data_IF_518221991842
#
_entry.id   IF_518221991842
#
_cell.length_a   1.000
_cell.length_b   1.000
_cell.length_c   1.000
_cell.angle_alpha   90.00
_cell.angle_beta   90.00
_cell.angle_gamma   90.00
#
_symmetry.space_group_name_H-M   'P 1'
#
loop_
_entity.id
_entity.type
_entity.pdbx_description
1 polymer ?
#
# COMPACT_ATOMS: atom_id res chain seq x y z
N UNK A 1 -19.70 -11.99 -9.82
CA UNK A 1 -21.15 -12.07 -8.56
C UNK A 1 -21.72 -10.77 -8.99
N UNK A 2 -23.04 -10.83 -8.27
CA UNK A 2 -23.64 -9.75 -9.40
C UNK A 2 -23.33 -7.97 -9.26
N UNK A 3 -23.56 -7.31 -10.09
CA UNK A 3 -22.72 -6.21 -9.82
C UNK A 3 -23.90 -4.97 -8.82
N UNK A 4 -25.04 -5.71 -8.31
CA UNK A 4 -25.83 -4.66 -7.44
C UNK A 4 -25.76 -5.21 -6.24
N UNK A 5 -25.22 -6.49 -5.89
CA UNK A 5 -25.02 -7.05 -4.44
C UNK A 5 -23.73 -6.01 -3.25
N UNK A 6 -23.06 -5.92 -4.26
CA UNK A 6 -22.25 -5.56 -3.41
C UNK A 6 -22.14 -3.57 -2.90
N UNK A 7 -22.81 -3.01 -3.73
CA UNK A 7 -23.76 -1.44 -3.51
C UNK A 7 -24.36 -1.79 -2.14
N UNK A 8 -25.09 -2.35 -1.57
CA UNK A 8 -25.93 -2.91 -0.93
C UNK A 8 -25.44 -3.57 0.20
N UNK A 9 -24.42 -4.74 0.10
CA UNK A 9 -23.88 -4.93 1.55
C UNK A 9 -22.65 -4.21 1.68
N UNK A 10 -21.96 -4.03 0.86
CA UNK A 10 -20.49 -2.81 1.78
C UNK A 10 -20.86 -1.91 2.61
N UNK A 11 -22.00 -1.06 2.16
CA UNK A 11 -22.38 0.12 3.43
C UNK A 11 -22.46 -0.76 5.31
N UNK A 12 -22.77 -1.62 5.08
CA UNK A 12 -23.47 -2.40 6.79
C UNK A 12 -21.81 -2.90 6.49
N UNK A 13 -21.25 -3.74 6.47
CA UNK A 13 -19.84 -4.60 6.39
C UNK A 13 -18.68 -4.35 6.14
N UNK A 14 -18.63 -3.02 5.74
CA UNK A 14 -16.99 -2.35 5.29
C UNK A 14 -16.58 -1.46 6.51
N UNK A 15 -17.35 -1.04 7.02
CA UNK A 15 -16.91 -0.24 8.83
C UNK A 15 -16.39 -1.14 9.12
N UNK A 16 -17.45 -2.25 9.84
CA UNK A 16 -16.78 -3.19 11.07
C UNK A 16 -15.21 -3.99 10.32
N UNK A 17 -15.50 -4.28 8.94
CA UNK A 17 -14.40 -4.85 8.49
C UNK A 17 -12.81 -3.94 8.45
N UNK A 18 -12.94 -2.64 8.51
CA UNK A 18 -11.84 -2.13 8.04
C UNK A 18 -11.34 -1.62 9.76
N UNK A 19 -12.12 -1.55 10.61
CA UNK A 19 -12.03 -1.32 12.11
C UNK A 19 -11.48 -2.84 12.52
N UNK A 20 -11.58 -3.73 12.43
CA UNK A 20 -10.99 -4.70 12.52
C UNK A 20 -9.80 -4.98 11.88
N UNK A 21 -9.51 -4.54 10.97
CA UNK A 21 -7.70 -4.55 10.35
C UNK A 21 -7.04 -3.53 11.19
N UNK A 22 -7.58 -2.52 11.76
CA UNK A 22 -6.73 -1.45 12.14
C UNK A 22 -6.60 -2.02 13.74
N UNK A 23 -7.44 -3.05 14.04
CA UNK A 23 -7.38 -3.79 15.35
C UNK A 23 -5.99 -4.54 15.02
N UNK A 24 -5.86 -5.68 14.15
CA UNK A 24 -5.04 -6.67 14.03
C UNK A 24 -3.43 -6.05 13.35
N UNK A 25 -3.23 -5.23 12.97
CA UNK A 25 -1.84 -3.87 12.70
C UNK A 25 -1.55 -3.22 14.17
N UNK A 26 -2.89 -3.65 15.54
CA UNK A 26 -2.11 -3.52 16.18
C UNK A 26 -1.43 -4.49 17.12
N UNK A 27 -1.37 -5.36 16.74
CA UNK A 27 -1.12 -6.88 17.70
C UNK A 27 0.38 -7.51 17.44
N UNK A 28 1.21 -5.90 17.31
CA UNK A 28 2.63 -6.33 17.27
C UNK A 28 3.14 -4.84 17.63
N UNK A 29 2.94 -3.48 17.74
CA UNK A 29 3.80 -2.77 17.82
C UNK A 29 3.23 -1.14 18.00
N UNK A 30 1.41 -1.16 18.11
CA UNK A 30 0.59 0.27 18.04
C UNK A 30 -0.14 0.57 19.94
N UNK A 31 0.26 1.44 19.96
CA UNK A 31 -0.83 2.08 20.98
C UNK A 31 -1.86 1.49 20.66
N UNK A 32 -2.80 1.17 21.78
CA UNK A 32 -4.16 1.04 21.86
C UNK A 32 -5.50 2.49 21.53
N UNK A 33 -4.32 3.43 22.03
CA UNK A 33 -5.11 4.91 21.60
C UNK A 33 -4.59 5.66 20.53
N UNK A 34 -4.12 5.11 19.27
CA UNK A 34 -3.90 5.34 18.08
C UNK A 34 -5.00 4.87 17.30
N UNK A 35 -5.08 3.47 17.71
CA UNK A 35 -5.85 2.40 16.90
C UNK A 35 -7.20 3.03 17.01
N UNK A 36 -7.74 3.62 18.20
CA UNK A 36 -9.15 4.51 18.35
C UNK A 36 -8.89 5.66 17.73
N UNK A 37 -7.96 6.44 17.34
CA UNK A 37 -7.82 7.67 16.58
C UNK A 37 -7.84 7.23 15.77
N UNK A 38 -7.58 5.97 14.98
CA UNK A 38 -7.84 5.92 13.17
C UNK A 38 -9.13 5.51 12.62
N UNK A 39 -9.50 4.39 13.85
CA UNK A 39 -11.34 3.99 13.57
C UNK A 39 -12.15 5.84 13.98
N UNK A 40 -11.79 6.66 14.63
CA UNK A 40 -12.10 7.99 14.82
C UNK A 40 -12.04 8.70 13.15
N UNK A 41 -10.95 8.28 13.05
CA UNK A 41 -10.85 9.44 11.41
C UNK A 41 -11.23 8.51 10.22
N UNK A 42 -11.34 7.23 10.42
CA UNK A 42 -12.02 6.45 9.45
C UNK A 42 -13.61 6.68 9.39
N UNK A 43 -14.16 6.91 10.30
CA UNK A 43 -15.70 7.41 10.85
C UNK A 43 -15.50 8.52 9.93
N UNK A 44 -15.02 9.30 10.58
CA UNK A 44 -15.24 10.99 9.98
C UNK A 44 -15.01 10.81 8.74
N UNK A 45 -14.10 10.42 7.53
CA UNK A 45 -14.16 10.37 6.59
C UNK A 45 -14.74 9.60 5.71
N UNK A 46 -15.41 8.42 6.08
CA UNK A 46 -16.60 7.76 5.62
C UNK A 46 -18.17 9.06 5.74
N UNK A 47 -18.14 9.50 6.47
CA UNK A 47 -19.09 10.32 6.87
C UNK A 47 -18.84 11.83 6.12
N UNK A 48 -17.93 12.42 5.64
CA UNK A 48 -17.47 13.60 5.67
C UNK A 48 -17.20 14.04 3.95
N UNK A 49 -16.72 12.72 3.48
CA UNK A 49 -15.98 12.69 2.22
C UNK A 49 -17.16 11.71 1.34
N UNK A 50 -17.81 12.01 0.49
CA UNK A 50 -18.82 11.64 -0.67
C UNK A 50 -18.34 10.51 -1.26
N UNK A 51 -18.29 9.33 -1.54
CA UNK A 51 -18.19 8.59 -2.25
C UNK A 51 -16.71 7.65 -1.91
N UNK A 52 -16.38 7.88 -0.27
CA UNK A 52 -15.61 7.07 0.12
C UNK A 52 -15.79 5.46 0.17
N UNK A 53 -16.74 4.84 0.44
CA UNK A 53 -16.90 3.48 0.44
C UNK A 53 -17.35 3.20 -1.21
N UNK A 54 -17.55 3.95 -2.19
CA UNK A 54 -17.77 3.46 -3.29
C UNK A 54 -16.40 3.74 -4.13
N UNK A 55 -15.55 4.34 -3.82
CA UNK A 55 -13.92 4.19 -3.80
C UNK A 55 -13.48 3.41 -3.79
N UNK A 56 -13.56 2.57 -2.19
CA UNK A 56 -13.17 1.07 -2.04
C UNK A 56 -13.86 0.04 -2.70
N UNK A 57 -15.14 0.44 -3.10
CA UNK A 57 -16.08 -1.10 -4.13
C UNK A 57 -15.02 -0.74 -5.36
N UNK A 58 -15.28 0.43 -6.06
CA UNK A 58 -13.96 0.15 -6.94
C UNK A 58 -12.99 -0.63 -7.19
N UNK A 59 -12.12 -0.41 -5.95
CA UNK A 59 -11.25 -0.86 -5.52
C UNK A 59 -11.25 -2.73 -5.76
N UNK A 60 -12.04 -3.11 -5.24
CA UNK A 60 -12.51 -3.97 -5.15
C UNK A 60 -12.64 -4.64 -6.38
N UNK A 61 -13.38 -4.29 -7.07
CA UNK A 61 -14.01 -4.86 -8.41
C UNK A 61 -12.96 -4.23 -9.55
N UNK A 62 -12.30 -3.44 -9.59
CA UNK A 62 -11.16 -3.16 -10.90
C UNK A 62 -9.57 -3.61 -10.45
N UNK A 63 -9.58 -3.45 -9.07
CA UNK A 63 -7.86 -3.71 -8.44
C UNK A 63 -7.52 -5.45 -8.57
N UNK A 64 -6.70 -5.80 -9.30
CA UNK A 64 -6.28 -7.11 -8.73
C UNK A 64 -5.78 -7.01 -7.63
N UNK A 65 -6.38 -7.24 -5.98
CA UNK A 65 -5.70 -7.62 -5.08
C UNK A 65 -4.88 -8.91 -4.48
N UNK A 66 -4.75 -9.85 -5.64
CA UNK A 66 -3.63 -11.26 -5.58
C UNK A 66 -2.43 -10.63 -6.04
N UNK A 67 -2.30 -10.56 -7.68
CA UNK A 67 -1.59 -10.02 -8.48
C UNK A 67 -1.16 -8.86 -9.04
N UNK A 68 -0.18 -7.75 -9.03
CA UNK A 68 0.35 -6.64 -10.04
C UNK A 68 1.43 -7.33 -11.17
N UNK A 69 1.71 -8.72 -11.28
CA UNK A 69 2.50 -9.18 -11.84
C UNK A 69 2.42 -8.93 -13.11
N UNK A 70 1.41 -9.04 -13.90
CA UNK A 70 1.02 -8.09 -15.20
C UNK A 70 1.57 -7.18 -15.67
N UNK A 71 1.26 -6.18 -14.87
CA UNK A 71 1.44 -4.55 -14.83
C UNK A 71 3.53 -4.69 -14.41
N UNK A 72 3.43 -5.14 -13.65
CA UNK A 72 5.39 -5.03 -13.53
C UNK A 72 5.94 -5.33 -14.80
N UNK A 73 5.28 -6.74 -15.11
CA UNK A 73 6.40 -7.26 -16.26
C UNK A 73 5.99 -6.25 -17.28
N UNK A 74 5.11 -5.23 -17.89
CA UNK A 74 4.81 -4.28 -18.76
C UNK A 74 6.04 -3.46 -18.40
N UNK A 75 5.92 -2.16 -16.91
CA UNK A 75 6.60 -1.42 -16.59
C UNK A 75 8.47 -2.33 -17.20
N UNK A 76 8.70 -3.43 -16.69
CA UNK A 76 10.00 -4.09 -17.05
C UNK A 76 10.34 -4.04 -18.55
N UNK A 77 9.30 -3.80 -19.39
CA UNK A 77 9.96 -3.17 -20.85
C UNK A 77 10.06 -1.96 -21.14
N UNK A 78 9.98 -1.02 -20.10
CA UNK A 78 10.31 0.30 -20.30
C UNK A 78 11.93 0.66 -20.02
N UNK A 79 12.29 1.69 -20.86
CA UNK A 79 14.13 2.28 -20.89
C UNK A 79 14.05 3.06 -19.80
N UNK A 80 12.71 3.47 -18.65
CA UNK A 80 12.90 4.75 -17.89
C UNK A 80 13.83 3.85 -16.63
N UNK A 81 14.63 4.34 -15.89
CA UNK A 81 15.07 4.12 -14.45
C UNK A 81 13.98 3.44 -13.95
N UNK A 82 14.61 2.69 -13.09
CA UNK A 82 13.07 2.04 -11.89
C UNK A 82 13.89 2.03 -10.63
N UNK A 83 13.16 2.47 -9.67
CA UNK A 83 13.36 2.36 -7.74
C UNK A 83 12.54 1.88 -7.33
N UNK A 84 12.66 0.55 -6.76
CA UNK A 84 12.18 0.28 -5.82
C UNK A 84 12.58 -0.32 -4.32
N UNK A 85 11.90 0.45 -3.11
CA UNK A 85 11.67 0.87 -1.98
C UNK A 85 10.58 0.03 -1.43
N UNK A 86 11.44 -0.73 -0.08
CA UNK A 86 10.47 -2.21 0.42
C UNK A 86 10.81 -2.06 1.85
N UNK A 87 10.27 -1.71 2.55
CA UNK A 87 10.42 -2.02 3.94
C UNK A 87 10.58 -3.80 4.68
N UNK A 88 11.45 -3.88 5.11
CA UNK A 88 11.87 -5.77 5.70
C UNK A 88 10.98 -6.15 6.56
N UNK A 89 10.07 -5.51 7.32
CA UNK A 89 8.35 -5.52 8.25
C UNK A 89 7.47 -5.65 7.70
N UNK A 90 7.35 -5.31 6.03
CA UNK A 90 5.61 -5.19 5.42
C UNK A 90 5.06 -6.32 5.27
N UNK A 91 4.07 -6.09 5.99
CA UNK A 91 3.23 -7.72 6.14
C UNK A 91 2.19 -7.50 5.23
N UNK A 92 2.10 -6.22 4.87
CA UNK A 92 0.63 -5.95 4.07
C UNK A 92 1.15 -6.70 2.11
N UNK A 93 2.59 -5.73 2.11
CA UNK A 93 2.99 -6.96 1.16
C UNK A 93 4.42 -7.44 1.33
N UNK A 94 4.11 -8.77 1.48
CA UNK A 94 5.22 -9.41 2.17
C UNK A 94 6.79 -9.33 1.67
N UNK A 95 7.61 -9.25 2.55
CA UNK A 95 9.38 -8.49 2.17
C UNK A 95 9.65 -9.27 0.84
N UNK A 96 8.96 -10.83 1.21
CA UNK A 96 9.28 -11.85 0.38
C UNK A 96 9.17 -11.60 -1.02
N UNK A 97 8.17 -10.88 -1.04
CA UNK A 97 7.17 -10.95 -2.67
C UNK A 97 8.15 -10.19 -3.28
N UNK A 98 9.45 -8.84 -3.01
CA UNK A 98 10.29 -8.69 -3.60
C UNK A 98 11.09 -9.45 -4.66
N UNK A 99 11.47 -10.78 -3.84
CA UNK A 99 12.04 -11.43 -4.79
C UNK A 99 11.43 -12.05 -6.28
N UNK A 100 10.47 -11.98 -6.19
CA UNK A 100 9.27 -12.07 -6.94
C UNK A 100 9.69 -10.60 -8.64
N UNK A 101 9.69 -9.74 -7.70
CA UNK A 101 9.31 -8.35 -8.18
C UNK A 101 11.00 -7.93 -8.65
N UNK A 102 12.21 -8.46 -8.00
CA UNK A 102 13.13 -7.76 -9.11
C UNK A 102 13.62 -9.06 -9.68
N UNK A 103 12.90 -10.76 -10.07
CA UNK A 103 13.09 -11.12 -10.91
C UNK A 103 12.64 -10.46 -12.50
N UNK A 104 11.59 -10.11 -12.34
CA UNK A 104 10.89 -9.35 -13.44
C UNK A 104 11.35 -8.06 -13.75
N UNK A 105 12.32 -6.96 -12.58
CA UNK A 105 12.80 -6.24 -13.27
C UNK A 105 14.30 -6.44 -12.56
N UNK A 106 15.12 -6.70 -13.12
CA UNK A 106 16.86 -7.11 -13.01
C UNK A 106 17.38 -6.02 -12.59
N UNK A 107 16.70 -4.74 -13.67
CA UNK A 107 17.48 -3.31 -13.94
C UNK A 107 16.99 -2.78 -12.67
N UNK A 108 15.79 -2.93 -12.02
CA UNK A 108 15.60 -2.01 -10.94
C UNK A 108 16.63 -1.79 -9.82
N UNK A 109 16.88 -0.45 -9.22
CA UNK A 109 17.66 -0.38 -8.26
C UNK A 109 16.77 -0.82 -7.31
N UNK A 110 17.00 -1.14 -5.77
CA UNK A 110 16.36 -1.86 -5.13
C UNK A 110 16.62 -1.79 -3.73
N UNK A 111 15.61 -0.78 -2.93
CA UNK A 111 16.67 0.03 -1.67
C UNK A 111 15.49 -0.94 -0.54
N UNK A 112 16.12 -1.73 0.34
CA UNK A 112 15.59 -2.19 1.70
C UNK A 112 15.44 -0.69 3.07
N UNK A 113 14.35 -0.69 3.29
CA UNK A 113 14.03 -0.27 4.59
C UNK A 113 14.05 -0.55 5.76
N UNK A 114 15.07 -0.86 6.80
CA UNK A 114 15.10 -1.63 7.96
C UNK A 114 14.21 -0.96 8.80
N UNK A 115 13.81 -2.48 9.47
CA UNK A 115 12.33 -2.32 10.10
C UNK A 115 11.32 -1.47 9.65
N UNK A 116 11.40 -0.99 8.43
CA UNK A 116 10.07 -0.27 7.62
C UNK A 116 8.57 -1.49 7.38
N UNK A 117 7.57 -0.63 7.61
CA UNK A 117 6.46 -1.34 7.35
C UNK A 117 5.57 -1.14 6.05
N UNK A 118 4.87 -1.52 5.48
CA UNK A 118 3.79 -0.80 4.70
C UNK A 118 3.72 0.40 3.71
N UNK A 119 3.54 1.20 4.98
CA UNK A 119 3.66 2.44 5.32
C UNK A 119 4.92 3.28 5.34
N UNK A 120 5.91 3.24 4.34
CA UNK A 120 7.48 3.85 5.09
C UNK A 120 7.05 5.23 5.50
N UNK A 121 6.42 6.22 4.25
CA UNK A 121 6.55 7.43 4.06
C UNK A 121 6.00 8.08 5.92
N UNK A 122 5.67 6.99 6.82
CA UNK A 122 5.02 7.41 8.13
C UNK A 122 6.55 8.02 9.19
N UNK A 123 6.66 7.17 9.74
CA UNK A 123 7.55 6.31 10.13
C UNK A 123 9.03 6.77 9.85
N UNK A 124 9.30 6.06 8.83
CA UNK A 124 10.80 5.90 7.71
C UNK A 124 10.86 7.16 7.08
N UNK A 125 10.40 8.52 7.07
CA UNK A 125 10.19 9.21 6.27
C UNK A 125 11.71 9.64 5.75
N UNK A 126 12.37 10.08 6.61
CA UNK A 126 13.58 10.38 6.52
C UNK A 126 14.73 9.02 5.30
N UNK A 127 14.92 7.72 5.88
CA UNK A 127 15.52 6.84 5.00
C UNK A 127 14.36 6.91 3.23
N UNK A 128 13.67 7.20 3.11
CA UNK A 128 12.91 6.73 2.30
C UNK A 128 12.85 7.79 0.90
N UNK A 129 12.93 9.36 1.63
CA UNK A 129 13.38 10.00 1.14
C UNK A 129 14.63 10.54 0.55
N UNK A 130 15.21 9.86 1.41
CA UNK A 130 17.33 9.99 1.37
C UNK A 130 17.54 8.99 -0.16
N UNK A 131 16.65 7.90 0.02
CA UNK A 131 16.69 6.78 -0.94
C UNK A 131 15.99 7.47 -2.38
N UNK A 132 14.87 8.02 -2.52
CA UNK A 132 14.15 8.60 -3.68
C UNK A 132 15.38 9.89 -4.36
N UNK A 133 15.75 10.46 -3.36
CA UNK A 133 16.41 11.68 -4.11
C UNK A 133 17.54 11.35 -4.35
N UNK A 134 18.64 10.00 -3.53
CA UNK A 134 19.83 10.01 -4.44
C UNK A 134 19.51 9.17 -5.73
N UNK A 135 18.54 8.22 -5.73
CA UNK A 135 18.39 7.67 -7.29
C UNK A 135 17.83 8.85 -8.02
N UNK A 136 16.97 9.62 -8.18
CA UNK A 136 16.39 10.67 -8.84
C UNK A 136 18.24 11.78 -9.09
N UNK A 137 18.92 12.22 -8.06
CA UNK A 137 19.62 12.39 -8.53
C UNK A 137 20.89 11.81 -9.20
N UNK A 138 20.99 10.53 -9.34
CA UNK A 138 21.56 9.74 -10.47
C UNK A 138 21.15 9.46 -11.41
N UNK A 139 19.76 10.11 -11.97
CA UNK A 139 19.64 10.10 -12.91
C UNK A 139 19.71 11.45 -13.60
N UNK A 140 20.31 11.70 -14.94
CA UNK A 140 20.67 12.79 -15.82
C UNK A 140 19.17 13.29 -16.36
N UNK A 141 18.57 13.85 -14.95
CA UNK A 141 17.12 14.52 -15.47
C UNK A 141 17.32 15.59 -16.42
N UNK A 142 16.27 15.83 -17.96
CA UNK A 142 17.00 17.09 -18.49
C UNK A 142 16.42 18.28 -18.10
#
# INVERSE_FOLDING_TARGET
MLPYVGEFILPFFAPAFMERNLDKQSDGQQNCELVEYQKKVLRAEIAACEGYLESILSTFRSFNLFSMEPIYRRVATHSRPVHIIWGDLDSTCPFEQSKTLRSIMPHSEFTVVEGGAHTLLGRFFEPTVTAMETFLKAQKLP
#
